data_IF_676807885911
#
_entry.id   IF_676807885911
#
_cell.length_a   1.000
_cell.length_b   1.000
_cell.length_c   1.000
_cell.angle_alpha   90.00
_cell.angle_beta   90.00
_cell.angle_gamma   90.00
#
_symmetry.space_group_name_H-M   'P 1'
#
loop_
_entity.id
_entity.type
_entity.pdbx_description
1 polymer ?
#
# COMPACT_ATOMS: atom_id res chain seq x y z
N UNK A 1 4.02 -3.95 35.90
CA UNK A 1 4.07 -3.19 34.69
C UNK A 1 4.54 -4.61 33.87
N UNK A 2 4.20 -5.21 32.97
CA UNK A 2 5.00 -5.80 32.25
C UNK A 2 4.92 -6.25 31.13
N UNK A 3 6.48 -5.44 30.74
CA UNK A 3 6.52 -5.37 29.77
C UNK A 3 6.73 -6.59 28.50
N UNK A 4 5.30 -6.88 27.56
CA UNK A 4 5.86 -8.08 27.13
C UNK A 4 6.13 -7.52 25.97
N UNK A 5 7.69 -8.17 25.95
CA UNK A 5 8.53 -8.34 24.77
C UNK A 5 7.77 -8.32 23.03
N UNK A 6 7.94 -7.11 21.88
CA UNK A 6 7.13 -7.46 20.87
C UNK A 6 8.01 -7.45 19.97
N UNK A 7 9.06 -9.06 20.59
CA UNK A 7 9.71 -9.42 19.84
C UNK A 7 9.76 -9.33 17.96
N UNK A 8 9.20 -9.13 17.38
CA UNK A 8 8.39 -9.44 15.85
C UNK A 8 8.53 -7.82 15.43
N UNK A 9 8.22 -6.98 16.05
CA UNK A 9 8.81 -5.18 16.06
C UNK A 9 9.78 -4.99 14.74
N UNK A 10 10.95 -5.20 15.26
CA UNK A 10 12.21 -5.40 14.74
C UNK A 10 12.41 -5.51 13.19
N UNK A 11 12.23 -6.93 13.18
CA UNK A 11 12.58 -7.81 11.46
C UNK A 11 11.03 -6.60 10.62
N UNK A 12 10.39 -6.66 11.33
CA UNK A 12 9.20 -6.04 10.34
C UNK A 12 9.96 -4.63 10.14
N UNK A 13 10.23 -3.76 10.76
CA UNK A 13 10.60 -2.37 10.74
C UNK A 13 11.74 -2.49 9.81
N UNK A 14 12.47 -3.75 9.73
CA UNK A 14 13.81 -3.72 8.63
C UNK A 14 13.41 -3.85 7.33
N UNK A 15 12.49 -4.93 7.38
CA UNK A 15 11.83 -5.51 5.65
C UNK A 15 10.99 -3.88 5.53
N UNK A 16 10.16 -3.39 5.84
CA UNK A 16 9.68 -2.01 5.84
C UNK A 16 10.93 -0.52 4.86
N UNK A 17 11.93 -0.64 6.01
CA UNK A 17 13.21 0.40 5.41
C UNK A 17 14.02 0.23 3.91
N UNK A 18 13.92 -1.54 3.96
CA UNK A 18 14.16 -2.03 3.15
C UNK A 18 13.63 -1.90 1.90
N UNK A 19 11.81 -1.92 1.72
CA UNK A 19 10.95 -1.91 0.71
C UNK A 19 10.85 -0.25 0.36
N UNK A 20 11.10 0.58 1.39
CA UNK A 20 10.99 2.02 0.73
C UNK A 20 12.22 2.46 -0.02
N UNK A 21 13.22 1.79 0.72
CA UNK A 21 14.76 2.12 -0.41
C UNK A 21 14.54 1.46 -1.49
N UNK A 22 13.49 0.79 -1.40
CA UNK A 22 13.85 -0.19 -2.71
C UNK A 22 12.60 0.92 -3.69
N UNK A 23 11.90 1.19 -2.94
CA UNK A 23 10.74 2.02 -3.77
C UNK A 23 11.68 4.05 -4.42
N UNK A 24 12.45 4.16 -3.34
CA UNK A 24 12.97 5.25 -3.52
C UNK A 24 13.94 5.20 -4.59
N UNK A 25 14.92 3.88 -4.79
CA UNK A 25 15.97 3.65 -6.13
C UNK A 25 15.28 3.50 -7.68
N UNK A 26 14.23 3.50 -7.40
CA UNK A 26 12.92 2.92 -8.92
C UNK A 26 12.50 4.50 -9.05
N UNK A 27 12.35 5.39 -8.21
CA UNK A 27 11.93 6.82 -8.30
C UNK A 27 12.97 7.35 -8.68
N UNK A 28 14.11 7.33 -8.63
CA UNK A 28 15.41 8.28 -8.45
C UNK A 28 16.28 7.27 -9.79
N UNK A 29 16.45 6.53 -9.85
CA UNK A 29 17.40 5.55 -10.41
C UNK A 29 17.08 4.94 -11.78
N UNK A 30 15.40 4.46 -11.94
CA UNK A 30 14.92 3.36 -13.02
C UNK A 30 14.18 4.53 -13.65
N UNK A 31 14.07 4.77 -15.10
CA UNK A 31 13.92 4.93 -16.33
C UNK A 31 11.75 4.43 -16.47
N UNK A 32 11.02 5.53 -16.24
CA UNK A 32 10.00 5.81 -16.75
C UNK A 32 8.86 4.18 -17.83
N UNK A 33 10.53 4.51 -18.15
CA UNK A 33 9.93 3.59 -20.07
C UNK A 33 10.28 2.64 -19.79
N UNK A 34 11.07 1.84 -19.54
CA UNK A 34 11.08 0.42 -18.73
C UNK A 34 10.60 -0.12 -17.97
N UNK A 35 9.79 0.50 -17.43
CA UNK A 35 8.93 -0.07 -15.99
C UNK A 35 7.57 -0.16 -16.78
N UNK A 36 7.33 0.45 -17.87
CA UNK A 36 5.42 0.60 -18.32
C UNK A 36 5.03 -0.30 -19.38
N UNK A 37 6.34 -1.30 -19.25
CA UNK A 37 5.99 -2.71 -20.02
C UNK A 37 5.70 -4.08 -19.56
N UNK A 38 5.89 -3.87 -17.93
CA UNK A 38 6.12 -5.18 -17.56
C UNK A 38 5.27 -5.16 -16.34
N UNK A 39 4.24 -6.35 -16.29
CA UNK A 39 4.19 -7.37 -17.48
C UNK A 39 3.03 -7.06 -18.35
N UNK A 40 2.14 -6.03 -18.44
CA UNK A 40 1.38 -5.52 -19.26
C UNK A 40 1.60 -4.13 -19.69
N UNK A 41 1.73 -3.89 -21.62
CA UNK A 41 2.09 -2.88 -21.75
C UNK A 41 1.55 -1.38 -21.64
N UNK A 42 1.94 -0.54 -21.11
CA UNK A 42 1.24 1.07 -20.56
C UNK A 42 1.12 0.71 -18.92
N UNK A 43 1.26 -0.18 -18.10
CA UNK A 43 1.07 -0.60 -16.80
C UNK A 43 2.22 -1.07 -15.91
N UNK A 44 2.48 0.43 -15.08
CA UNK A 44 3.20 0.69 -13.58
C UNK A 44 3.24 -0.51 -12.81
N UNK A 45 2.85 -1.90 -13.15
CA UNK A 45 2.23 -2.84 -12.03
C UNK A 45 3.30 -3.08 -10.98
N UNK A 46 4.79 -3.23 -11.41
CA UNK A 46 5.83 -3.64 -10.59
C UNK A 46 5.91 -2.64 -9.68
N UNK A 47 5.80 -1.23 -9.78
CA UNK A 47 5.85 -0.23 -8.96
C UNK A 47 4.68 -0.32 -7.85
N UNK A 48 3.79 -0.29 -8.17
CA UNK A 48 2.47 -0.18 -7.44
C UNK A 48 2.67 -1.53 -6.44
N UNK A 49 2.89 -2.76 -6.89
CA UNK A 49 3.01 -3.50 -6.18
C UNK A 49 4.34 -3.62 -4.65
N UNK A 50 4.98 -2.94 -5.28
CA UNK A 50 6.11 -2.72 -4.39
C UNK A 50 5.37 -1.15 -3.24
N UNK A 51 5.31 -0.27 -3.71
CA UNK A 51 4.55 0.67 -3.58
C UNK A 51 3.17 0.10 -2.37
N UNK A 52 2.38 -0.61 -2.92
CA UNK A 52 2.02 -1.24 -2.01
C UNK A 52 2.22 -2.46 -1.13
N UNK A 53 2.93 -3.52 -1.49
CA UNK A 53 3.87 -3.74 -0.08
C UNK A 53 5.04 -2.96 1.07
N UNK A 54 5.63 -1.64 0.56
CA UNK A 54 5.27 -1.05 1.33
C UNK A 54 4.64 -0.21 2.23
N UNK A 55 4.06 0.44 2.00
CA UNK A 55 2.69 0.84 2.55
C UNK A 55 2.05 -0.39 3.70
N UNK A 56 1.79 -1.64 3.13
CA UNK A 56 0.95 -2.67 4.05
C UNK A 56 2.17 -2.95 5.44
N UNK A 57 3.73 -2.94 4.91
CA UNK A 57 4.48 -3.24 5.96
C UNK A 57 4.54 -1.66 6.91
N UNK A 58 4.27 -0.79 6.58
CA UNK A 58 4.36 0.70 7.10
C UNK A 58 3.11 0.56 8.35
N UNK A 59 2.01 0.43 7.56
CA UNK A 59 0.74 0.76 7.82
C UNK A 59 0.12 -0.51 8.93
N UNK A 60 0.75 -1.72 8.59
CA UNK A 60 0.82 -2.86 9.58
C UNK A 60 1.92 -3.11 11.27
N UNK A 61 2.73 -1.85 10.58
CA UNK A 61 4.11 -1.75 12.15
C UNK A 61 3.23 -0.17 12.62
N UNK A 62 2.31 0.71 12.11
CA UNK A 62 1.45 1.61 12.51
C UNK A 62 0.51 1.45 13.55
N UNK A 63 -0.28 0.68 12.94
CA UNK A 63 -1.64 0.13 13.56
C UNK A 63 -1.41 -0.85 14.55
N UNK A 64 -0.70 -1.60 14.53
CA UNK A 64 -0.20 -2.88 15.04
C UNK A 64 -1.77 -3.88 15.13
N UNK A 65 -2.31 -3.78 14.23
CA UNK A 65 -3.19 -4.57 13.54
C UNK A 65 -3.17 -4.98 11.55
N UNK A 66 -2.48 -6.26 11.30
CA UNK A 66 -2.46 -6.55 9.99
C UNK A 66 -3.32 -5.67 8.84
N UNK A 67 -4.65 -6.19 9.59
CA UNK A 67 -5.68 -6.20 8.95
C UNK A 67 -6.40 -4.96 8.48
N UNK A 68 -6.20 -3.90 9.51
CA UNK A 68 -6.16 -2.35 9.01
C UNK A 68 -5.38 -1.72 8.01
N UNK A 69 -3.79 -2.27 8.17
CA UNK A 69 -3.12 -2.07 7.09
C UNK A 69 -3.02 -2.35 6.20
N UNK A 70 -3.40 -3.24 5.39
CA UNK A 70 -3.33 -4.01 4.44
C UNK A 70 -4.73 -3.23 3.59
N UNK A 71 -5.78 -2.83 4.15
CA UNK A 71 -7.09 -2.19 3.96
C UNK A 71 -6.56 -1.02 3.55
N UNK A 72 -5.79 0.00 4.76
CA UNK A 72 -5.06 1.19 4.05
C UNK A 72 -4.52 1.53 2.80
N UNK A 73 -3.64 0.53 2.71
CA UNK A 73 -2.62 -0.05 1.53
C UNK A 73 -2.98 -0.39 0.20
N UNK A 74 -4.25 -0.70 0.41
CA UNK A 74 -5.01 -1.29 -1.15
C UNK A 74 -6.01 0.02 -1.36
N UNK A 75 -6.12 0.70 -0.74
CA UNK A 75 -7.31 1.80 -0.96
C UNK A 75 -6.04 2.56 -1.66
N UNK A 76 -4.82 2.94 -1.23
CA UNK A 76 -4.09 3.96 -1.37
C UNK A 76 -3.58 3.64 -3.09
N UNK A 77 -3.27 2.09 -3.15
CA UNK A 77 -2.45 1.90 -4.43
C UNK A 77 -3.61 1.64 -5.47
N UNK A 78 -4.89 1.21 -4.91
CA UNK A 78 -5.80 1.37 -6.15
C UNK A 78 -6.24 2.63 -6.65
N UNK A 79 -6.15 3.66 -5.63
CA UNK A 79 -6.93 4.94 -5.80
C UNK A 79 -5.75 5.40 -6.63
N UNK A 80 -4.29 5.27 -6.32
CA UNK A 80 -3.34 5.56 -7.18
C UNK A 80 -3.06 5.19 -8.85
N UNK A 81 -3.63 3.68 -8.62
CA UNK A 81 -3.63 3.04 -9.80
C UNK A 81 -4.56 3.71 -10.89
N UNK A 82 -5.46 4.22 -10.13
CA UNK A 82 -7.02 4.90 -10.71
C UNK A 82 -6.32 5.65 -11.47
N UNK A 83 -5.97 6.95 -10.32
CA UNK A 83 -5.39 7.87 -11.04
C UNK A 83 -4.52 8.10 -12.26
N UNK A 84 -3.63 6.90 -12.84
CA UNK A 84 -2.49 6.93 -13.33
C UNK A 84 -3.71 6.68 -15.30
N UNK A 85 -4.79 5.97 -15.00
CA UNK A 85 -5.47 5.97 -16.49
C UNK A 85 -6.37 7.25 -16.47
N UNK A 86 -6.24 8.25 -15.90
CA UNK A 86 -6.95 9.33 -15.80
C UNK A 86 -8.01 9.32 -15.32
N UNK A 87 -8.53 8.42 -14.45
CA UNK A 87 -9.99 8.57 -13.55
C UNK A 87 -9.70 8.48 -12.79
N UNK A 88 -8.83 9.54 -12.49
CA UNK A 88 -8.50 10.25 -11.23
C UNK A 88 -9.33 11.03 -10.75
N UNK A 89 -11.06 11.42 -11.09
CA UNK A 89 -11.99 12.56 -11.11
C UNK A 89 -12.55 11.96 -9.60
N UNK A 90 -12.98 13.07 -8.85
CA UNK A 90 -13.56 13.09 -7.16
C UNK A 90 -14.56 12.47 -7.45
N UNK A 91 -15.29 11.50 -7.91
CA UNK A 91 -15.92 10.55 -8.08
C UNK A 91 -15.60 9.37 -7.75
N UNK A 92 -14.68 9.04 -8.46
CA UNK A 92 -13.83 7.58 -8.00
C UNK A 92 -13.21 7.40 -6.77
N UNK A 93 -13.01 9.20 -6.23
CA UNK A 93 -12.29 9.15 -4.82
C UNK A 93 -13.19 8.96 -3.88
N UNK A 94 -14.20 9.39 -4.08
CA UNK A 94 -15.76 9.27 -3.08
C UNK A 94 -15.84 7.84 -2.98
N UNK A 95 -16.11 6.76 -4.67
CA UNK A 95 -16.29 5.64 -4.67
C UNK A 95 -15.19 4.59 -3.69
N UNK A 96 -14.01 5.09 -4.11
CA UNK A 96 -12.79 4.51 -3.21
C UNK A 96 -13.32 4.16 -1.94
N UNK A 97 -13.22 5.88 -1.51
CA UNK A 97 -13.40 6.31 0.25
C UNK A 97 -14.69 5.26 1.08
N UNK A 98 -15.83 5.53 0.31
CA UNK A 98 -16.99 4.38 0.46
C UNK A 98 -16.76 3.35 0.30
N UNK A 99 -15.71 2.64 -0.17
CA UNK A 99 -15.80 1.00 -0.47
C UNK A 99 -14.81 1.13 0.95
N UNK A 100 -14.08 1.76 0.92
CA UNK A 100 -13.41 1.52 2.38
C UNK A 100 -14.05 1.37 3.78
N UNK A 101 -14.79 2.62 3.42
CA UNK A 101 -15.49 2.38 4.82
C UNK A 101 -16.71 1.46 4.98
N UNK A 102 -17.11 1.36 3.75
CA UNK A 102 -18.27 0.21 4.15
C UNK A 102 -17.36 -1.15 4.27
N UNK A 103 -16.13 -1.35 3.74
CA UNK A 103 -15.26 -2.98 4.14
C UNK A 103 -14.78 -2.92 5.55
N UNK A 104 -15.00 -1.69 6.14
CA UNK A 104 -14.22 -1.31 7.44
C UNK A 104 -15.22 -2.07 8.25
N UNK A 105 -16.60 -0.99 7.79
CA UNK A 105 -17.65 -1.10 8.88
C UNK A 105 -17.87 -3.19 9.04
N UNK A 106 -17.85 -3.75 7.72
CA UNK A 106 -18.17 -5.11 7.40
C UNK A 106 -17.67 -5.59 8.52
N UNK A 107 -15.89 -5.64 8.16
CA UNK A 107 -15.41 -6.27 9.09
C UNK A 107 -15.46 -5.88 10.49
N UNK A 108 -15.71 -5.09 11.43
CA UNK A 108 -15.75 -4.54 12.58
C UNK A 108 -17.28 -5.10 13.00
N UNK A 109 -18.34 -5.53 12.45
CA UNK A 109 -19.39 -5.70 12.82
C UNK A 109 -19.10 -7.59 12.56
N UNK A 110 -17.96 -8.27 12.43
CA UNK A 110 -17.76 -9.72 12.36
C UNK A 110 -16.63 -10.06 13.01
N UNK A 111 -16.42 -9.29 14.36
CA UNK A 111 -15.59 -9.45 15.15
C UNK A 111 -15.87 -9.32 16.44
#
# INVERSE_FOLDING_TARGET
>A
MTIRSRKNFLPTVLFSLVAWSTVFFMIFFVDPQIVRDVPISGSYIPFFLLLFFSLFLTASLLLSHTRRGFLFALGIVVYLYLRLFGLGHLLNTVLLFAFLLVFELAVARSS
#
